data_IF_627036815638
#
_entry.id   IF_627036815638
#
_cell.length_a   1.000
_cell.length_b   1.000
_cell.length_c   1.000
_cell.angle_alpha   90.00
_cell.angle_beta   90.00
_cell.angle_gamma   90.00
#
_symmetry.space_group_name_H-M   'P 1'
#
loop_
_entity.id
_entity.type
_entity.pdbx_description
1 polymer ?
#
# COMPACT_ATOMS: atom_id res chain seq x y z
N UNK A 1 -9.30 -12.93 26.03
CA UNK A 1 -9.75 -13.26 24.92
C UNK A 1 -10.21 -14.61 24.08
N UNK A 2 -9.10 -15.58 23.81
CA UNK A 2 -9.29 -16.84 23.18
C UNK A 2 -10.44 -17.79 23.46
N UNK A 3 -10.79 -18.07 25.10
CA UNK A 3 -11.45 -18.20 25.77
C UNK A 3 -12.98 -17.72 25.65
N UNK A 4 -13.26 -16.38 25.98
CA UNK A 4 -14.38 -15.81 25.52
C UNK A 4 -14.89 -15.93 23.95
N UNK A 5 -14.34 -15.72 23.10
CA UNK A 5 -14.71 -16.45 21.53
C UNK A 5 -15.15 -17.55 21.45
N UNK A 6 -13.99 -18.58 21.99
CA UNK A 6 -14.45 -19.98 22.12
C UNK A 6 -16.16 -20.60 22.77
N UNK A 7 -16.18 -19.49 23.92
CA UNK A 7 -17.86 -20.06 24.94
C UNK A 7 -18.72 -19.12 24.05
N UNK A 8 -18.20 -17.67 23.48
CA UNK A 8 -19.45 -17.49 22.63
C UNK A 8 -20.03 -18.22 21.43
N UNK A 9 -18.65 -18.77 20.92
CA UNK A 9 -19.22 -19.76 19.33
C UNK A 9 -19.52 -21.02 19.92
N UNK A 10 -19.13 -21.85 21.27
CA UNK A 10 -19.88 -23.02 21.94
C UNK A 10 -21.73 -22.59 22.22
N UNK A 11 -22.03 -21.72 22.23
CA UNK A 11 -23.48 -20.87 22.44
C UNK A 11 -24.38 -21.19 21.22
N UNK A 12 -23.68 -20.34 20.23
CA UNK A 12 -24.51 -20.69 18.91
C UNK A 12 -24.21 -21.81 18.15
N UNK A 13 -22.95 -22.53 18.05
CA UNK A 13 -23.00 -23.89 17.52
C UNK A 13 -23.27 -25.01 18.31
N UNK A 14 -24.52 -25.49 17.95
CA UNK A 14 -24.88 -26.98 18.45
C UNK A 14 -24.87 -28.03 17.55
N UNK A 15 -24.92 -29.30 18.36
CA UNK A 15 -24.81 -30.65 17.81
C UNK A 15 -26.34 -30.77 17.03
N UNK A 16 -25.78 -31.77 15.47
CA UNK A 16 -24.93 -31.85 15.30
C UNK A 16 -23.48 -30.82 14.40
N UNK A 17 -23.08 -29.67 14.89
CA UNK A 17 -22.28 -29.33 14.48
C UNK A 17 -21.32 -28.89 15.11
N UNK A 18 -19.40 -29.37 15.10
CA UNK A 18 -18.58 -29.32 15.74
C UNK A 18 -18.32 -27.99 15.63
N UNK A 19 -17.66 -28.01 16.88
CA UNK A 19 -16.44 -26.52 16.83
C UNK A 19 -14.82 -27.10 17.62
N UNK A 20 -14.19 -27.04 16.74
CA UNK A 20 -12.57 -27.58 17.39
C UNK A 20 -11.79 -26.28 17.80
N UNK A 21 -10.64 -25.82 18.58
CA UNK A 21 -9.12 -24.82 18.36
C UNK A 21 -8.15 -26.13 17.71
N UNK A 22 -7.40 -25.93 16.29
CA UNK A 22 -6.54 -26.37 16.29
C UNK A 22 -4.99 -26.07 16.94
N UNK A 23 -5.10 -24.64 17.28
CA UNK A 23 -3.45 -24.37 18.01
C UNK A 23 -4.20 -22.90 17.80
N UNK A 24 -2.91 -21.96 18.46
CA UNK A 24 -2.90 -20.67 18.74
C UNK A 24 -4.54 -19.86 18.69
N UNK A 25 -4.41 -19.20 17.45
CA UNK A 25 -5.81 -18.23 17.43
C UNK A 25 -7.00 -18.75 16.57
N UNK A 26 -6.51 -19.95 16.40
CA UNK A 26 -7.28 -21.19 15.13
C UNK A 26 -8.09 -21.69 15.20
N UNK A 27 -9.59 -21.67 14.80
CA UNK A 27 -11.08 -22.75 14.98
C UNK A 27 -11.28 -23.33 13.90
N UNK A 28 -11.59 -24.39 13.43
CA UNK A 28 -12.48 -25.18 12.94
C UNK A 28 -14.01 -25.22 13.23
N UNK A 29 -15.16 -24.91 12.25
CA UNK A 29 -16.24 -25.08 12.71
C UNK A 29 -16.57 -26.15 11.63
N UNK A 30 -17.50 -27.06 11.93
CA UNK A 30 -18.07 -27.89 10.99
C UNK A 30 -19.30 -28.28 11.01
N UNK A 31 -19.84 -28.05 9.80
CA UNK A 31 -21.67 -27.99 9.58
C UNK A 31 -22.13 -29.13 8.98
N UNK A 32 -23.41 -29.79 9.50
CA UNK A 32 -23.98 -30.76 8.73
C UNK A 32 -24.83 -30.71 8.22
N UNK A 33 -25.41 -31.49 7.19
CA UNK A 33 -26.64 -31.41 6.97
C UNK A 33 -27.27 -30.16 6.51
N UNK A 34 -26.44 -29.02 5.52
CA UNK A 34 -27.03 -28.20 5.00
C UNK A 34 -27.35 -28.00 3.85
N UNK A 35 -28.58 -27.84 3.39
CA UNK A 35 -29.34 -28.26 2.22
C UNK A 35 -28.63 -26.71 1.15
N UNK A 36 -28.31 -25.67 1.65
CA UNK A 36 -28.10 -24.18 0.91
C UNK A 36 -26.91 -23.75 1.11
N UNK A 37 -25.75 -23.58 -0.04
CA UNK A 37 -25.05 -22.27 0.48
C UNK A 37 -24.90 -21.12 0.52
N UNK A 38 -26.34 -20.70 0.10
CA UNK A 38 -27.04 -18.93 0.25
C UNK A 38 -27.19 -18.81 1.77
N UNK A 39 -27.81 -19.91 2.54
CA UNK A 39 -28.12 -20.38 3.76
C UNK A 39 -26.79 -20.67 4.90
N UNK A 40 -25.86 -20.82 4.27
CA UNK A 40 -24.59 -20.76 4.97
C UNK A 40 -23.75 -19.92 5.32
N UNK A 41 -23.93 -19.15 4.69
CA UNK A 41 -23.10 -17.73 4.62
C UNK A 41 -23.49 -16.92 5.45
N UNK A 42 -24.85 -16.43 5.32
CA UNK A 42 -25.45 -15.72 6.64
C UNK A 42 -25.11 -15.85 7.72
N UNK A 43 -25.19 -17.59 7.86
CA UNK A 43 -25.11 -18.20 9.36
C UNK A 43 -23.80 -17.77 9.99
N UNK A 44 -22.91 -18.16 9.01
CA UNK A 44 -21.80 -17.71 9.54
C UNK A 44 -21.21 -16.40 9.70
N UNK A 45 -21.86 -15.47 9.26
CA UNK A 45 -21.57 -14.03 9.31
C UNK A 45 -22.39 -13.85 11.04
N UNK A 46 -23.61 -13.94 11.17
CA UNK A 46 -24.28 -14.01 12.53
C UNK A 46 -23.41 -14.36 13.41
N UNK A 47 -22.54 -15.51 13.35
CA UNK A 47 -21.25 -15.96 14.51
C UNK A 47 -20.68 -15.07 13.89
N UNK A 48 -20.14 -14.55 13.02
CA UNK A 48 -18.94 -13.23 13.16
C UNK A 48 -19.21 -12.24 13.86
N UNK A 49 -20.66 -11.61 13.39
CA UNK A 49 -21.34 -10.59 14.19
C UNK A 49 -21.40 -10.60 15.54
N UNK A 50 -21.91 -12.16 16.00
CA UNK A 50 -21.27 -11.90 17.69
C UNK A 50 -20.24 -12.11 18.21
N UNK A 51 -19.45 -12.29 17.63
CA UNK A 51 -17.81 -12.24 18.15
C UNK A 51 -17.03 -11.32 17.87
N UNK A 52 -17.49 -10.23 17.18
CA UNK A 52 -17.14 -8.80 16.44
C UNK A 52 -17.97 -7.86 17.49
N UNK A 53 -17.26 -8.05 19.00
CA UNK A 53 -17.29 -7.10 20.15
C UNK A 53 -16.20 -6.85 20.63
N UNK A 54 -16.12 -5.44 21.38
CA UNK A 54 -15.14 -5.32 22.60
C UNK A 54 -15.30 -6.02 23.35
N UNK A 55 -14.09 -6.65 23.61
CA UNK A 55 -13.80 -7.54 24.42
C UNK A 55 -12.90 -6.62 25.80
N UNK A 56 -13.44 -7.04 26.71
CA UNK A 56 -12.85 -6.39 28.20
C UNK A 56 -12.15 -7.54 28.93
N UNK A 57 -10.68 -6.87 28.79
CA UNK A 57 -10.05 -7.72 29.39
C UNK A 57 -8.91 -6.87 30.65
N UNK A 58 -8.95 -7.00 31.42
CA UNK A 58 -8.70 -6.09 32.77
C UNK A 58 -9.04 -5.07 32.64
N UNK A 59 -8.14 -3.81 32.49
CA UNK A 59 -9.30 -2.74 32.29
C UNK A 59 -8.60 -2.02 30.57
N UNK A 60 -8.34 -2.55 30.17
CA UNK A 60 -8.23 -2.83 28.10
C UNK A 60 -9.22 -3.20 27.64
N UNK A 61 -9.91 -2.10 26.53
CA UNK A 61 -10.94 -2.44 25.70
C UNK A 61 -10.29 -3.06 24.37
N UNK A 62 -10.72 -4.50 24.06
CA UNK A 62 -9.89 -5.26 22.93
C UNK A 62 -10.90 -5.26 21.74
N UNK A 63 -10.85 -5.07 20.83
CA UNK A 63 -11.60 -5.23 19.21
C UNK A 63 -10.42 -6.17 18.59
N UNK A 64 -11.64 -6.90 17.95
CA UNK A 64 -10.84 -8.41 17.26
C UNK A 64 -11.97 -8.36 15.99
N UNK A 65 -10.87 -8.68 14.92
CA UNK A 65 -11.27 -9.35 13.77
C UNK A 65 -11.45 -11.05 13.38
N UNK A 66 -12.23 -11.05 12.55
CA UNK A 66 -11.96 -12.68 12.35
C UNK A 66 -11.91 -13.02 10.25
N UNK A 67 -10.94 -13.84 9.92
CA UNK A 67 -10.62 -14.58 8.47
C UNK A 67 -11.28 -15.48 8.62
N UNK A 68 -12.76 -15.85 7.78
CA UNK A 68 -12.77 -17.36 8.03
C UNK A 68 -12.73 -18.08 6.04
N UNK A 69 -12.05 -19.17 5.83
CA UNK A 69 -12.19 -19.82 4.94
C UNK A 69 -13.10 -20.64 5.25
N UNK A 70 -14.56 -21.13 3.50
CA UNK A 70 -15.44 -21.85 3.57
C UNK A 70 -15.43 -22.88 2.58
N UNK A 71 -14.82 -24.50 3.13
CA UNK A 71 -14.65 -25.40 1.86
C UNK A 71 -15.95 -26.52 2.24
N UNK A 72 -16.62 -26.72 1.02
CA UNK A 72 -17.84 -27.69 0.58
C UNK A 72 -17.52 -28.70 0.81
N UNK A 73 -18.51 -30.34 1.43
CA UNK A 73 -18.58 -31.35 1.39
C UNK A 73 -19.81 -31.37 -0.29
N UNK A 74 -19.57 -31.63 -1.20
CA UNK A 74 -18.49 -32.72 -1.91
C UNK A 74 -17.79 -31.48 -2.98
N UNK A 75 -18.51 -30.68 -3.09
CA UNK A 75 -17.92 -30.26 -4.43
C UNK A 75 -16.34 -29.44 -4.18
N UNK A 76 -15.77 -28.80 -2.70
CA UNK A 76 -14.63 -28.80 -2.72
C UNK A 76 -13.30 -29.80 -1.80
N UNK A 77 -14.08 -31.25 -1.94
CA UNK A 77 -13.41 -32.16 -1.50
C UNK A 77 -13.94 -33.05 -0.57
N UNK A 78 -13.99 -34.51 -1.18
CA UNK A 78 -14.60 -35.82 -0.73
C UNK A 78 -14.06 -35.98 0.63
N UNK A 79 -12.55 -35.59 0.37
CA UNK A 79 -12.01 -36.15 2.19
C UNK A 79 -11.64 -35.16 3.16
N UNK A 80 -11.29 -34.82 4.21
CA UNK A 80 -11.24 -34.25 5.45
C UNK A 80 -10.13 -33.01 5.14
N UNK A 81 -8.93 -34.44 4.89
CA UNK A 81 -7.54 -33.67 4.30
C UNK A 81 -7.59 -32.57 3.31
N UNK A 82 -8.62 -32.99 2.23
CA UNK A 82 -8.20 -32.34 0.94
C UNK A 82 -9.62 -30.90 1.56
N UNK A 83 -10.47 -31.19 2.36
CA UNK A 83 -11.68 -29.74 2.98
C UNK A 83 -10.47 -28.77 3.62
N UNK A 84 -9.85 -30.14 4.37
CA UNK A 84 -8.89 -28.64 5.41
C UNK A 84 -8.26 -28.07 4.88
N UNK A 85 -7.64 -28.43 3.55
CA UNK A 85 -6.56 -27.63 2.74
C UNK A 85 -7.22 -26.44 2.12
N UNK A 86 -8.35 -26.85 1.51
CA UNK A 86 -8.93 -25.86 0.51
C UNK A 86 -9.59 -24.68 1.80
N UNK A 87 -10.09 -24.80 2.97
CA UNK A 87 -10.44 -24.14 3.69
C UNK A 87 -9.42 -23.38 4.64
N UNK A 88 -8.43 -24.02 4.77
CA UNK A 88 -7.26 -22.79 4.77
C UNK A 88 -6.65 -22.15 3.77
N UNK A 89 -6.40 -22.56 2.50
CA UNK A 89 -6.72 -21.44 1.32
C UNK A 89 -7.54 -20.73 1.04
N UNK A 90 -9.03 -20.82 1.42
CA UNK A 90 -9.75 -19.38 1.62
C UNK A 90 -9.63 -18.49 2.63
N UNK A 91 -8.67 -19.23 3.77
CA UNK A 91 -8.73 -18.13 4.99
C UNK A 91 -7.27 -17.59 4.29
N UNK A 92 -6.56 -17.80 3.64
CA UNK A 92 -5.31 -17.04 3.34
C UNK A 92 -5.65 -16.07 2.16
N UNK A 93 -6.31 -16.61 1.31
CA UNK A 93 -7.24 -15.48 0.52
C UNK A 93 -7.79 -14.37 1.08
N UNK A 94 -8.81 -14.92 2.27
CA UNK A 94 -9.23 -13.61 2.81
C UNK A 94 -8.13 -13.16 3.72
N UNK A 95 -7.64 -13.45 4.24
CA UNK A 95 -6.00 -12.35 4.86
C UNK A 95 -5.34 -11.68 3.91
N UNK A 96 -5.36 -12.20 2.63
CA UNK A 96 -4.70 -11.55 1.55
C UNK A 96 -5.19 -10.23 0.68
N UNK A 97 -6.83 -10.22 1.03
CA UNK A 97 -7.45 -9.36 0.56
C UNK A 97 -8.26 -8.57 1.66
N UNK A 98 -7.80 -8.01 2.68
CA UNK A 98 -7.64 -7.14 3.35
C UNK A 98 -8.41 -7.75 4.96
N UNK A 99 -8.01 -9.12 5.34
CA UNK A 99 -8.72 -9.47 6.35
C UNK A 99 -10.42 -9.00 6.40
N UNK A 100 -10.73 -9.95 7.75
CA UNK A 100 -12.35 -9.65 8.08
C UNK A 100 -13.14 -9.77 7.48
N UNK A 101 -13.04 -10.74 6.53
CA UNK A 101 -14.09 -11.48 5.72
C UNK A 101 -14.18 -12.98 5.42
N UNK A 102 -15.23 -13.23 5.17
CA UNK A 102 -15.68 -14.97 4.93
C UNK A 102 -15.48 -14.81 3.51
N UNK A 103 -14.72 -16.66 2.60
CA UNK A 103 -14.14 -16.28 1.85
C UNK A 103 -14.45 -18.01 1.37
N UNK A 104 -15.45 -18.21 0.29
CA UNK A 104 -15.86 -19.59 -0.19
C UNK A 104 -14.62 -19.92 -1.08
N UNK A 105 -13.84 -21.13 -0.42
CA UNK A 105 -12.99 -21.92 -1.73
C UNK A 105 -13.55 -21.67 -3.02
N UNK A 106 -12.73 -21.51 -4.00
CA UNK A 106 -12.69 -21.82 -5.35
C UNK A 106 -11.46 -22.60 -5.87
N UNK A 107 -11.12 -23.32 -6.69
CA UNK A 107 -10.12 -24.12 -7.26
C UNK A 107 -9.16 -23.16 -7.73
N UNK A 108 -9.44 -21.87 -8.57
CA UNK A 108 -8.68 -20.62 -8.79
C UNK A 108 -7.80 -20.35 -7.41
N UNK A 109 -8.38 -20.32 -6.60
CA UNK A 109 -7.23 -20.30 -5.03
C UNK A 109 -6.32 -21.37 -4.76
N UNK A 110 -6.07 -21.92 -5.31
CA UNK A 110 -5.29 -23.17 -5.03
C UNK A 110 -4.18 -22.83 -6.02
N UNK A 111 -4.29 -22.45 -7.01
CA UNK A 111 -3.51 -21.77 -8.06
C UNK A 111 -3.06 -20.36 -7.93
N UNK A 112 -3.76 -19.34 -7.13
CA UNK A 112 -3.31 -18.31 -6.61
C UNK A 112 -2.27 -18.01 -5.56
N UNK A 113 -2.22 -19.34 -4.43
CA UNK A 113 -1.09 -19.19 -3.26
C UNK A 113 -0.07 -19.64 -3.81
N UNK A 114 -0.25 -21.08 -4.87
CA UNK A 114 1.14 -21.41 -5.22
C UNK A 114 1.56 -20.15 -6.34
N UNK A 115 0.84 -19.54 -6.85
CA UNK A 115 1.75 -18.70 -7.66
C UNK A 115 2.37 -17.23 -6.90
N UNK A 116 1.75 -16.94 -6.00
CA UNK A 116 2.29 -15.77 -4.93
C UNK A 116 3.52 -16.60 -3.93
N UNK A 117 3.70 -17.95 -3.92
CA UNK A 117 4.62 -18.72 -3.25
C UNK A 117 5.83 -18.85 -3.93
N UNK A 118 5.45 -19.19 -5.16
CA UNK A 118 6.44 -18.56 -6.75
C UNK A 118 7.37 -17.79 -6.10
N UNK A 119 6.43 -16.46 -6.72
CA UNK A 119 6.84 -14.99 -6.79
C UNK A 119 7.82 -14.77 -5.13
N UNK A 120 7.21 -15.10 -4.01
CA UNK A 120 7.98 -15.23 -2.73
C UNK A 120 9.62 -15.49 -2.99
N UNK A 121 9.48 -16.95 -3.49
CA UNK A 121 10.75 -17.54 -3.53
C UNK A 121 11.74 -16.85 -4.35
N UNK A 122 11.42 -16.48 -5.80
CA UNK A 122 12.07 -15.71 -6.87
C UNK A 122 12.13 -14.46 -6.52
N UNK A 123 11.44 -13.66 -5.49
CA UNK A 123 12.00 -12.57 -4.87
C UNK A 123 13.13 -12.50 -4.15
N UNK A 124 13.29 -13.45 -3.69
CA UNK A 124 14.26 -13.38 -2.32
C UNK A 124 15.83 -13.16 -3.45
N UNK A 125 15.93 -13.71 -4.58
CA UNK A 125 16.74 -14.04 -5.79
C UNK A 125 16.88 -12.77 -6.49
N UNK A 126 15.52 -11.68 -6.77
CA UNK A 126 15.75 -11.02 -7.65
C UNK A 126 16.88 -9.59 -7.24
N UNK A 127 17.00 -9.65 -6.22
CA UNK A 127 18.02 -8.22 -6.24
C UNK A 127 19.74 -9.16 -7.00
N UNK A 128 20.04 -10.04 -6.09
CA UNK A 128 21.32 -10.86 -6.80
C UNK A 128 21.45 -11.17 -8.02
N UNK A 129 20.23 -11.14 -8.86
CA UNK A 129 20.26 -12.11 -10.16
C UNK A 129 19.93 -9.88 -11.25
N UNK A 130 19.84 -9.11 -10.60
CA UNK A 130 19.38 -7.84 -11.22
C UNK A 130 18.29 -8.25 -11.87
N UNK A 131 17.32 -8.52 -11.34
CA UNK A 131 15.97 -8.78 -12.30
C UNK A 131 14.94 -7.09 -11.74
N UNK A 132 15.19 -6.29 -10.87
CA UNK A 132 14.71 -5.09 -10.40
C UNK A 132 15.50 -3.92 -11.63
N UNK A 133 14.70 -2.55 -12.03
CA UNK A 133 15.18 -1.79 -12.12
C UNK A 133 13.93 -0.53 -11.89
N UNK A 134 14.67 1.03 -11.67
CA UNK A 134 13.81 1.97 -11.73
C UNK A 134 13.39 2.18 -12.87
N UNK A 135 12.07 2.75 -13.32
CA UNK A 135 11.23 3.61 -13.88
C UNK A 135 11.55 5.04 -13.00
N UNK A 136 11.50 6.26 -14.08
CA UNK A 136 11.31 7.44 -13.81
C UNK A 136 10.04 8.45 -14.22
N UNK A 137 9.35 8.72 -13.48
CA UNK A 137 8.10 9.73 -14.03
C UNK A 137 7.71 10.88 -13.91
N UNK A 138 8.33 11.90 -14.81
CA UNK A 138 8.39 13.38 -14.83
C UNK A 138 7.31 14.24 -13.54
N UNK A 139 7.41 14.97 -12.74
CA UNK A 139 7.11 15.71 -11.91
C UNK A 139 6.84 17.14 -12.64
N UNK A 140 6.02 17.79 -13.26
CA UNK A 140 6.00 19.13 -13.96
C UNK A 140 5.52 20.06 -13.09
N UNK A 141 6.07 21.30 -13.02
CA UNK A 141 5.79 22.64 -12.65
C UNK A 141 4.71 23.36 -13.87
N UNK A 142 2.97 23.26 -13.42
CA UNK A 142 1.96 24.24 -13.77
C UNK A 142 1.99 25.27 -14.18
N UNK A 143 3.03 26.35 -13.61
CA UNK A 143 3.30 27.68 -13.52
C UNK A 143 4.36 27.71 -14.86
N UNK A 144 5.58 27.05 -14.71
CA UNK A 144 6.39 27.25 -16.26
C UNK A 144 6.45 25.85 -16.87
N UNK A 145 5.67 24.80 -17.02
CA UNK A 145 5.65 23.87 -17.71
C UNK A 145 7.12 23.15 -17.93
N UNK A 146 7.72 23.37 -16.63
CA UNK A 146 9.29 22.84 -16.65
C UNK A 146 9.27 21.44 -15.73
N UNK A 147 9.93 20.60 -15.50
CA UNK A 147 10.59 19.83 -14.89
C UNK A 147 11.06 19.76 -13.87
N UNK A 148 9.74 19.90 -12.31
CA UNK A 148 10.25 19.55 -11.38
C UNK A 148 11.59 18.83 -10.34
N UNK A 149 10.79 17.57 -11.09
CA UNK A 149 11.74 16.48 -10.42
C UNK A 149 10.68 14.99 -10.78
N UNK A 150 11.72 14.00 -10.23
CA UNK A 150 10.95 12.85 -11.23
C UNK A 150 10.25 11.82 -10.20
N UNK A 151 9.62 10.81 -9.79
CA UNK A 151 9.37 9.53 -8.85
C UNK A 151 9.85 8.48 -9.47
N UNK A 152 11.03 7.96 -8.84
CA UNK A 152 11.47 6.67 -8.98
C UNK A 152 10.55 5.37 -8.23
N UNK A 153 9.90 4.59 -9.55
CA UNK A 153 9.26 3.80 -9.85
C UNK A 153 9.69 2.13 -9.79
N UNK A 154 9.83 1.50 -9.03
CA UNK A 154 10.53 -0.07 -9.23
C UNK A 154 9.68 -0.55 -10.11
N UNK A 155 10.40 -1.28 -11.20
CA UNK A 155 9.90 -2.46 -12.08
C UNK A 155 10.85 -3.94 -11.65
N UNK A 156 10.04 -4.89 -11.63
CA UNK A 156 10.51 -6.01 -11.94
C UNK A 156 10.06 -6.74 -13.05
N UNK A 157 11.64 -7.19 -13.45
CA UNK A 157 11.65 -8.00 -14.71
C UNK A 157 11.83 -9.84 -14.42
N UNK A 158 10.78 -10.34 -14.35
CA UNK A 158 10.99 -11.76 -13.91
C UNK A 158 11.55 -12.43 -15.05
N UNK A 159 12.72 -13.53 -15.10
CA UNK A 159 12.89 -14.05 -15.82
C UNK A 159 12.08 -15.47 -17.09
N UNK A 160 11.10 -15.57 -16.44
CA UNK A 160 9.71 -16.69 -16.77
C UNK A 160 8.72 -15.68 -17.20
N UNK A 161 8.16 -14.94 -16.02
CA UNK A 161 7.07 -14.44 -15.71
C UNK A 161 7.21 -13.01 -16.64
N UNK A 162 8.16 -12.82 -16.63
CA UNK A 162 7.78 -11.43 -17.68
C UNK A 162 7.90 -9.83 -16.60
N UNK A 163 7.56 -8.86 -17.13
CA UNK A 163 7.19 -7.80 -16.12
C UNK A 163 6.04 -8.11 -15.31
N UNK A 164 6.38 -7.99 -13.86
CA UNK A 164 5.71 -8.71 -12.48
C UNK A 164 5.39 -7.11 -11.91
N UNK A 165 3.98 -6.48 -11.84
CA UNK A 165 3.58 -5.18 -11.79
C UNK A 165 3.82 -5.10 -9.77
N UNK A 166 4.43 -3.70 -9.90
CA UNK A 166 4.71 -3.13 -7.88
C UNK A 166 3.83 -3.78 -7.51
N UNK A 167 2.30 -3.37 -7.36
CA UNK A 167 1.38 -3.78 -6.36
C UNK A 167 1.67 -4.88 -5.98
N UNK A 168 1.93 -5.87 -6.57
CA UNK A 168 1.99 -7.90 -6.56
C UNK A 168 3.03 -8.02 -5.69
N UNK A 169 4.21 -7.18 -5.74
CA UNK A 169 5.21 -7.88 -5.39
C UNK A 169 5.59 -6.98 -4.06
N UNK A 170 5.01 -5.97 -3.61
CA UNK A 170 5.11 -4.84 -2.94
C UNK A 170 4.48 -5.72 -1.83
N UNK A 171 3.31 -5.57 -2.29
CA UNK A 171 2.22 -6.39 -0.99
C UNK A 171 2.81 -7.77 -0.38
N UNK A 172 3.44 -8.63 -1.46
CA UNK A 172 3.96 -9.67 -0.51
C UNK A 172 5.59 -9.83 -0.34
N UNK A 173 6.19 -8.39 -0.20
CA UNK A 173 7.31 -8.51 0.32
C UNK A 173 7.13 -7.41 1.61
N UNK A 174 6.19 -6.55 2.04
CA UNK A 174 5.54 -6.29 3.15
C UNK A 174 4.84 -7.29 4.07
N UNK A 175 4.46 -8.44 3.62
CA UNK A 175 3.92 -9.26 4.47
C UNK A 175 4.83 -10.12 5.04
N UNK A 176 6.45 -10.93 4.40
CA UNK A 176 7.31 -11.49 4.40
C UNK A 176 8.50 -10.48 5.26
N UNK A 177 8.38 -9.34 4.98
CA UNK A 177 9.27 -8.60 5.27
C UNK A 177 10.28 -8.74 4.41
N UNK A 178 10.76 -8.83 3.22
CA UNK A 178 11.47 -8.43 2.21
C UNK A 178 11.36 -7.12 1.83
N UNK A 179 10.27 -6.37 1.95
CA UNK A 179 10.18 -4.96 1.85
C UNK A 179 11.50 -4.10 1.94
N UNK A 180 12.39 -4.36 3.23
CA UNK A 180 13.39 -3.92 3.68
C UNK A 180 14.63 -3.80 2.66
N UNK A 181 14.86 -5.20 2.41
CA UNK A 181 15.95 -5.24 1.13
C UNK A 181 15.77 -4.15 0.21
N UNK A 182 14.46 -4.22 0.07
CA UNK A 182 13.95 -3.72 -2.16
C UNK A 182 14.23 -2.29 -1.42
N UNK A 183 13.36 -1.90 -0.30
CA UNK A 183 13.60 0.15 0.17
C UNK A 183 14.84 -0.11 0.27
N UNK A 184 15.91 -0.57 0.67
CA UNK A 184 17.44 -0.22 0.54
C UNK A 184 17.63 -0.33 -0.91
N UNK A 185 17.65 -1.49 -1.69
CA UNK A 185 17.94 -1.34 -2.96
C UNK A 185 17.71 -0.08 -4.05
N UNK A 186 16.55 0.25 -3.61
CA UNK A 186 15.32 1.05 -4.35
C UNK A 186 16.04 2.78 -4.25
N UNK A 187 16.17 3.16 -2.81
CA UNK A 187 17.40 3.94 -2.34
C UNK A 187 18.35 4.27 -2.68
N UNK A 188 19.13 3.41 -2.59
CA UNK A 188 20.82 2.83 -3.29
C UNK A 188 21.01 3.54 -4.87
N UNK A 189 19.66 2.98 -5.96
CA UNK A 189 19.89 3.01 -7.16
C UNK A 189 19.03 4.37 -7.52
N UNK A 190 18.26 5.12 -7.06
CA UNK A 190 17.39 6.25 -7.33
C UNK A 190 18.83 7.18 -6.82
N UNK A 191 19.67 7.21 -5.73
CA UNK A 191 20.82 8.00 -5.31
C UNK A 191 21.60 7.53 -6.37
N UNK A 192 22.24 6.70 -6.82
CA UNK A 192 23.59 6.39 -7.91
C UNK A 192 23.12 7.53 -8.91
N UNK A 193 21.89 7.10 -9.56
CA UNK A 193 20.77 7.47 -10.86
C UNK A 193 21.00 9.26 -10.78
N UNK A 194 20.28 9.70 -9.88
CA UNK A 194 20.45 11.07 -9.51
C UNK A 194 22.10 11.92 -9.60
N UNK A 195 22.85 10.95 -9.22
CA UNK A 195 24.51 11.78 -8.91
C UNK A 195 24.88 11.01 -10.14
N UNK A 196 24.54 10.62 -11.37
CA UNK A 196 24.31 10.71 -12.65
C UNK A 196 23.61 11.43 -13.73
N UNK A 197 22.95 12.01 -12.91
CA UNK A 197 22.15 12.80 -13.92
C UNK A 197 23.03 14.42 -13.38
N UNK A 198 23.20 14.64 -12.13
CA UNK A 198 23.77 15.98 -11.46
C UNK A 198 25.30 16.05 -12.24
N UNK A 199 26.06 14.69 -12.43
CA UNK A 199 27.31 15.10 -13.21
C UNK A 199 27.15 15.58 -14.56
N UNK A 200 26.42 15.35 -15.31
CA UNK A 200 25.44 15.39 -16.88
C UNK A 200 24.83 17.49 -16.33
N UNK A 201 25.16 17.81 -15.08
CA UNK A 201 24.13 19.15 -15.11
C UNK A 201 22.69 19.42 -15.04
N UNK A 202 22.59 18.23 -14.69
CA UNK A 202 20.68 18.48 -14.64
C UNK A 202 20.64 18.37 -13.10
N UNK A 203 19.42 18.92 -12.89
CA UNK A 203 19.53 19.49 -11.33
C UNK A 203 17.98 19.33 -11.23
N UNK A 204 17.26 18.45 -10.32
CA UNK A 204 15.78 18.57 -10.57
C UNK A 204 15.96 17.44 -9.04
N UNK A 205 14.25 17.37 -8.19
CA UNK A 205 14.17 16.38 -7.13
C UNK A 205 14.10 14.57 -7.75
N UNK A 206 13.89 14.14 -6.86
CA UNK A 206 13.92 12.68 -6.82
C UNK A 206 13.13 12.24 -5.72
N UNK A 207 11.80 11.45 -6.11
CA UNK A 207 10.82 11.11 -4.91
C UNK A 207 11.01 9.60 -4.75
N UNK A 208 10.94 8.94 -3.80
CA UNK A 208 11.11 7.64 -3.33
C UNK A 208 10.24 7.37 -2.66
N UNK A 209 9.38 6.37 -2.91
CA UNK A 209 8.37 5.90 -2.05
C UNK A 209 8.84 4.64 -0.48
N UNK A 210 8.13 5.22 0.48
CA UNK A 210 8.67 4.38 1.41
C UNK A 210 7.54 3.53 2.16
N UNK A 211 7.41 1.95 2.36
CA UNK A 211 6.01 1.03 3.10
C UNK A 211 5.82 1.80 4.10
N UNK A 212 5.02 1.52 4.58
CA UNK A 212 4.41 1.42 5.69
C UNK A 212 5.68 0.82 6.88
N UNK A 213 5.30 -0.02 6.41
CA UNK A 213 6.38 -1.60 7.62
C UNK A 213 7.29 -0.76 7.84
N UNK A 214 8.21 -0.07 6.93
CA UNK A 214 9.43 -0.01 6.92
C UNK A 214 9.10 2.00 7.82
N UNK A 215 8.56 2.59 7.79
CA UNK A 215 8.54 3.68 8.31
C UNK A 215 8.22 3.27 9.75
N UNK A 216 7.28 2.32 10.27
CA UNK A 216 7.09 2.33 11.36
C UNK A 216 8.18 0.99 12.19
N UNK A 217 9.13 0.58 11.39
CA UNK A 217 10.40 0.34 12.08
C UNK A 217 11.50 0.80 12.63
N UNK A 218 11.46 0.08 13.66
CA UNK A 218 12.87 1.16 14.25
C UNK A 218 14.19 1.35 14.01
N UNK A 219 14.36 -0.18 13.08
CA UNK A 219 15.62 0.40 12.80
C UNK A 219 15.78 1.26 11.66
N UNK A 220 14.79 1.48 10.84
CA UNK A 220 14.35 2.54 9.62
C UNK A 220 15.77 3.53 9.69
N UNK A 221 15.38 4.40 10.52
CA UNK A 221 15.84 5.44 10.69
C UNK A 221 17.90 5.34 10.49
N UNK A 222 18.00 4.58 11.90
CA UNK A 222 19.49 4.03 11.89
C UNK A 222 20.08 3.57 10.03
N UNK A 223 19.04 2.79 9.35
CA UNK A 223 19.31 2.40 8.29
C UNK A 223 19.51 3.53 7.18
N UNK A 224 18.43 4.25 7.16
CA UNK A 224 18.63 5.20 6.64
C UNK A 224 19.74 6.48 6.58
N UNK A 225 19.88 7.13 7.66
CA UNK A 225 21.46 7.60 8.01
C UNK A 225 22.74 6.46 7.11
N UNK A 226 22.91 5.72 7.41
CA UNK A 226 23.90 4.45 6.91
C UNK A 226 23.39 4.57 5.38
N UNK A 227 22.41 4.91 4.59
CA UNK A 227 22.00 4.65 3.46
C UNK A 227 22.27 5.64 2.57
N UNK A 228 22.03 7.16 3.53
CA UNK A 228 22.87 8.35 3.53
C UNK A 228 24.04 8.41 2.92
N UNK A 229 24.57 8.22 4.19
CA UNK A 229 25.99 8.11 4.47
C UNK A 229 27.05 7.02 3.59
N UNK A 230 26.41 6.31 2.55
CA UNK A 230 27.29 5.57 1.66
C UNK A 230 26.79 6.04 0.68
N UNK A 231 25.71 6.80 0.03
CA UNK A 231 25.62 7.05 -1.23
C UNK A 231 25.51 8.63 -1.33
N UNK A 232 26.33 9.67 -0.27
CA UNK A 232 26.02 10.50 0.23
C UNK A 232 25.30 12.24 -1.07
N UNK A 233 24.03 11.46 -1.17
CA UNK A 233 23.03 12.25 -1.60
C UNK A 233 22.75 13.36 -0.91
N UNK A 234 22.88 14.60 -1.63
CA UNK A 234 21.94 15.46 -0.87
C UNK A 234 20.52 15.39 -0.53
N UNK A 235 20.17 15.02 0.99
CA UNK A 235 18.86 15.22 1.25
C UNK A 235 18.04 16.01 0.73
N UNK A 236 18.38 17.00 0.64
CA UNK A 236 17.58 18.47 0.20
C UNK A 236 16.91 18.60 -1.25
N UNK A 237 17.43 17.07 -1.86
CA UNK A 237 17.32 16.92 -3.74
C UNK A 237 16.30 15.19 -3.41
N UNK A 238 15.78 15.20 -2.79
CA UNK A 238 14.90 13.62 -1.78
C UNK A 238 14.16 14.17 -1.69
N UNK A 239 12.34 13.49 -2.47
CA UNK A 239 11.24 13.57 -1.55
C UNK A 239 11.31 12.04 -0.72
N UNK A 240 11.23 11.87 0.28
CA UNK A 240 10.34 10.21 0.61
C UNK A 240 8.77 10.67 0.65
N UNK A 241 7.95 9.49 -0.16
CA UNK A 241 6.49 9.50 -0.74
C UNK A 241 6.46 8.57 0.57
N UNK A 242 5.44 9.17 1.46
CA UNK A 242 4.80 8.32 2.47
C UNK A 242 3.01 8.20 2.26
N UNK A 243 2.62 7.22 2.20
CA UNK A 243 1.18 6.88 2.36
C UNK A 243 0.53 7.27 3.16
N UNK A 244 -0.94 8.01 3.10
CA UNK A 244 -1.63 8.38 4.31
C UNK A 244 -2.39 7.01 5.32
N UNK A 245 -2.70 6.19 4.70
CA UNK A 245 -2.81 5.03 5.63
C UNK A 245 -1.53 4.32 6.23
N UNK A 246 -0.17 4.55 5.84
CA UNK A 246 1.02 4.42 7.26
C UNK A 246 0.75 5.56 8.13
N UNK A 247 0.50 6.81 7.95
CA UNK A 247 0.62 7.59 8.82
C UNK A 247 -0.30 7.38 9.99
N UNK A 248 -1.36 6.48 9.50
CA UNK A 248 -2.62 6.64 10.52
C UNK A 248 -2.48 5.55 11.36
N UNK A 249 -1.84 4.73 11.12
CA UNK A 249 -1.63 3.62 11.73
C UNK A 249 -0.90 3.53 13.00
N UNK A 250 0.04 4.84 13.27
CA UNK A 250 0.41 5.11 14.66
C UNK A 250 0.59 6.68 14.52
N UNK A 251 0.63 7.42 14.50
CA UNK A 251 0.33 8.55 14.44
C UNK A 251 1.47 9.38 15.03
N UNK A 252 1.74 8.76 17.01
CA UNK A 252 2.48 10.32 17.36
C UNK A 252 3.63 9.30 17.11
N UNK A 253 4.22 7.93 17.10
CA UNK A 253 5.09 7.32 16.28
C UNK A 253 5.82 7.93 14.89
N UNK A 254 4.74 7.83 13.99
CA UNK A 254 4.94 8.56 13.03
C UNK A 254 5.61 9.84 12.86
N UNK A 255 4.68 10.96 13.37
CA UNK A 255 5.19 11.94 13.93
C UNK A 255 6.97 12.12 14.16
N UNK A 256 7.21 11.63 15.19
CA UNK A 256 8.64 11.05 15.29
C UNK A 256 9.27 11.09 14.51
N UNK A 257 8.94 9.97 13.91
CA UNK A 257 10.08 8.97 12.78
C UNK A 257 10.27 10.51 11.40
N UNK A 258 9.34 10.80 11.06
CA UNK A 258 9.16 12.01 9.91
C UNK A 258 9.82 13.21 10.62
N UNK A 259 9.96 13.88 11.94
CA UNK A 259 10.55 14.77 12.21
C UNK A 259 12.12 14.31 12.05
N UNK A 260 12.19 13.00 12.07
CA UNK A 260 13.84 12.79 11.92
C UNK A 260 14.24 12.93 10.64
N UNK A 261 13.43 12.50 10.07
CA UNK A 261 13.60 12.32 8.37
C UNK A 261 14.29 13.98 8.07
N UNK A 262 13.05 14.66 8.49
CA UNK A 262 13.17 16.26 8.57
C UNK A 262 14.59 16.84 8.80
N UNK A 263 14.91 16.25 10.11
CA UNK A 263 16.34 16.50 10.53
C UNK A 263 17.32 16.64 9.65
N UNK A 264 17.32 15.18 9.08
CA UNK A 264 18.01 14.75 8.01
C UNK A 264 18.67 15.74 6.66
N UNK A 265 17.25 16.50 6.47
CA UNK A 265 16.84 17.73 5.32
C UNK A 265 16.21 16.88 4.30
N UNK A 266 15.75 15.99 4.19
CA UNK A 266 14.50 15.46 3.27
C UNK A 266 13.52 16.28 2.96
N UNK A 267 12.78 16.31 2.12
CA UNK A 267 11.60 16.68 1.69
C UNK A 267 10.27 14.97 2.28
N UNK A 268 9.72 15.60 2.34
CA UNK A 268 8.39 14.55 2.76
C UNK A 268 7.21 15.05 2.14
N UNK A 269 6.67 13.99 1.24
CA UNK A 269 5.42 13.90 0.56
C UNK A 269 4.02 12.99 1.31
N UNK A 270 3.34 13.61 1.76
CA UNK A 270 2.07 13.03 2.50
C UNK A 270 1.37 12.17 0.84
N UNK A 271 1.56 10.71 0.00
CA UNK A 271 0.71 10.23 -0.92
C UNK A 271 -0.45 9.75 -0.73
N UNK A 272 -1.51 9.45 -1.72
CA UNK A 272 -2.93 8.70 -1.57
C UNK A 272 -3.62 9.76 -1.12
N UNK A 273 -3.13 11.14 -0.63
CA UNK A 273 -4.08 12.13 0.40
C UNK A 273 -5.40 12.13 -0.28
N UNK A 274 -6.80 12.08 0.37
CA UNK A 274 -7.74 11.60 0.78
C UNK A 274 -8.19 10.85 0.51
N UNK A 275 -7.83 9.36 0.17
CA UNK A 275 -8.33 8.01 0.33
C UNK A 275 -8.47 7.44 1.39
N UNK A 276 -8.04 8.24 3.07
CA UNK A 276 -8.15 7.63 4.03
C UNK A 276 -9.17 8.57 5.15
N UNK A 277 -8.63 8.36 6.58
CA UNK A 277 -9.80 9.30 6.93
C UNK A 277 -8.49 10.03 7.93
N UNK A 278 -8.39 11.39 7.23
CA UNK A 278 -7.15 12.37 7.50
C UNK A 278 -8.27 13.39 8.68
N UNK A 279 -7.76 13.11 9.68
CA UNK A 279 -8.16 14.27 10.29
C UNK A 279 -7.63 15.86 10.58
N UNK A 280 -8.07 16.77 9.82
CA UNK A 280 -7.49 17.95 9.69
C UNK A 280 -6.68 18.28 10.96
N UNK A 281 -6.86 18.11 11.61
CA UNK A 281 -6.20 18.53 13.21
C UNK A 281 -4.85 17.70 13.10
N UNK A 282 -4.61 16.82 12.69
CA UNK A 282 -3.23 15.84 12.75
C UNK A 282 -2.67 16.17 11.26
N UNK A 283 -3.21 16.64 10.38
CA UNK A 283 -2.46 17.43 9.19
C UNK A 283 -1.82 18.17 9.34
N UNK A 284 -1.98 19.16 10.10
CA UNK A 284 -1.55 20.23 10.99
C UNK A 284 -0.56 19.98 11.62
N UNK A 285 -0.38 18.42 12.32
CA UNK A 285 0.94 18.56 13.40
C UNK A 285 2.28 17.62 12.28
N UNK A 286 1.69 17.15 11.57
CA UNK A 286 2.84 16.41 10.61
C UNK A 286 3.49 17.32 9.75
N UNK A 287 4.92 16.92 9.86
CA UNK A 287 6.31 17.94 9.48
C UNK A 287 6.33 17.35 7.65
N UNK A 288 5.36 17.72 7.43
CA UNK A 288 5.30 17.19 5.33
C UNK A 288 5.69 18.66 4.84
N UNK A 289 6.01 18.86 3.44
CA UNK A 289 6.40 19.47 2.43
C UNK A 289 5.54 19.29 1.80
N UNK A 290 4.95 17.96 0.90
CA UNK A 290 3.78 18.19 -0.39
C UNK A 290 2.89 17.38 0.10
N UNK A 291 1.72 17.60 -0.27
CA UNK A 291 0.91 16.40 -0.76
C UNK A 291 0.49 16.02 -2.24
N UNK A 292 0.42 15.02 -2.09
CA UNK A 292 0.05 14.06 -3.26
C UNK A 292 -1.41 13.85 -3.52
N UNK A 293 -2.06 14.37 -4.15
CA UNK A 293 -3.97 14.43 -4.27
C UNK A 293 -3.74 13.18 -5.46
N UNK A 294 -4.54 11.81 -4.87
CA UNK A 294 -4.63 10.70 -5.80
C UNK A 294 -4.66 10.53 -6.85
N UNK A 295 -4.90 10.23 -7.81
CA UNK A 295 -5.43 10.11 -9.10
C UNK A 295 -7.25 9.81 -9.15
N UNK A 296 -7.64 9.07 -7.97
CA UNK A 296 -9.25 8.83 -8.09
C UNK A 296 -9.74 10.07 -7.72
N UNK A 297 -9.34 10.77 -7.19
CA UNK A 297 -10.06 12.10 -7.11
C UNK A 297 -9.83 13.04 -8.05
N UNK A 298 -8.76 12.85 -9.63
CA UNK A 298 -8.59 13.52 -10.71
C UNK A 298 -9.67 12.56 -12.18
N UNK A 299 -9.53 11.48 -11.66
CA UNK A 299 -10.11 10.66 -12.77
C UNK A 299 -11.33 11.13 -13.40
N UNK A 300 -12.86 11.04 -12.55
CA UNK A 300 -13.93 11.51 -12.83
C UNK A 300 -14.43 13.11 -12.39
N UNK A 301 -12.86 13.91 -12.54
CA UNK A 301 -13.70 15.35 -12.00
C UNK A 301 -14.44 16.26 -13.25
N UNK A 302 -15.86 16.75 -13.22
CA UNK A 302 -16.22 17.54 -13.92
C UNK A 302 -16.82 18.84 -13.31
N UNK A 303 -16.71 19.91 -13.54
CA UNK A 303 -16.96 21.38 -13.34
C UNK A 303 -18.68 20.88 -12.79
N UNK A 304 -18.85 21.69 -11.34
CA UNK A 304 -20.05 21.73 -10.56
C UNK A 304 -20.25 20.39 -10.62
N UNK A 305 -19.51 19.66 -9.91
CA UNK A 305 -20.04 18.09 -9.32
C UNK A 305 -19.15 18.33 -7.69
N UNK A 306 -19.90 17.58 -6.70
CA UNK A 306 -19.66 16.88 -5.58
C UNK A 306 -17.68 16.51 -5.14
N UNK A 307 -17.38 15.84 -6.05
CA UNK A 307 -15.88 15.53 -6.35
C UNK A 307 -15.12 16.37 -6.86
N UNK A 308 -15.88 17.67 -7.35
CA UNK A 308 -14.79 19.07 -7.72
C UNK A 308 -14.89 19.90 -6.75
N UNK A 309 -16.01 19.92 -5.60
CA UNK A 309 -16.24 20.69 -4.84
C UNK A 309 -14.84 19.78 -3.50
N UNK A 310 -15.05 18.79 -3.26
CA UNK A 310 -13.96 18.10 -2.46
C UNK A 310 -12.67 18.49 -2.94
N UNK A 311 -12.47 18.27 -4.29
CA UNK A 311 -10.73 18.65 -4.61
C UNK A 311 -10.15 19.81 -4.21
N UNK A 312 -11.20 20.84 -4.56
CA UNK A 312 -10.78 22.25 -4.58
C UNK A 312 -10.64 22.65 -2.88
N UNK A 313 -11.52 21.77 -2.18
CA UNK A 313 -11.23 22.02 -0.81
C UNK A 313 -9.88 21.41 -0.46
N UNK A 314 -9.97 20.06 -0.61
CA UNK A 314 -7.94 19.77 -0.44
C UNK A 314 -7.10 21.09 -1.08
N UNK A 315 -7.10 20.91 -2.11
CA UNK A 315 -6.15 22.33 -2.91
C UNK A 315 -5.92 22.94 -1.70
N UNK A 316 -7.15 24.28 -1.41
CA UNK A 316 -7.04 25.19 -0.90
C UNK A 316 -6.52 25.04 0.84
N UNK A 317 -6.88 23.65 1.30
CA UNK A 317 -6.33 23.65 2.22
C UNK A 317 -4.79 22.95 2.57
N UNK A 318 -4.19 22.80 1.54
CA UNK A 318 -3.20 22.36 1.65
C UNK A 318 -2.35 23.44 1.54
N UNK A 319 -3.02 24.62 0.79
CA UNK A 319 -2.23 25.73 0.41
C UNK A 319 -2.04 26.72 1.62
N UNK A 320 -3.25 26.68 2.48
CA UNK A 320 -3.15 27.52 3.42
C UNK A 320 -2.99 26.56 4.67
N UNK A 321 -2.40 25.05 4.61
CA UNK A 321 -1.34 24.85 5.47
C UNK A 321 0.65 25.36 4.95
N UNK A 322 0.53 26.28 3.90
CA UNK A 322 2.12 25.76 3.33
C UNK A 322 2.45 25.34 2.38
N UNK A 323 1.76 24.02 2.13
CA UNK A 323 1.83 22.74 1.74
C UNK A 323 1.74 23.31 0.09
N UNK A 324 2.90 22.27 -0.30
CA UNK A 324 3.13 22.16 -2.01
C UNK A 324 2.23 21.39 -2.06
N UNK A 325 1.48 21.30 -3.83
CA UNK A 325 0.47 20.17 -4.44
C UNK A 325 0.74 19.47 -5.17
N UNK A 326 0.94 17.97 -5.45
CA UNK A 326 0.57 17.31 -6.85
C UNK A 326 -0.03 16.77 -7.06
N UNK A 327 -0.78 16.77 -8.42
CA UNK A 327 -1.79 16.28 -9.16
C UNK A 327 -1.46 14.90 -9.38
N UNK A 328 -1.84 13.79 -9.83
CA UNK A 328 -1.50 12.60 -9.74
C UNK A 328 -2.52 12.13 -10.88
N UNK A 329 -2.23 10.78 -11.90
CA UNK A 329 -2.94 10.42 -12.76
C UNK A 329 -3.23 11.39 -13.66
N UNK A 330 -2.66 12.57 -14.04
CA UNK A 330 -3.22 13.61 -15.46
C UNK A 330 -2.78 12.97 -16.62
N UNK A 331 -4.33 12.24 -17.34
CA UNK A 331 -4.07 11.84 -18.46
C UNK A 331 -4.87 12.24 -20.02
N UNK A 332 -5.22 13.86 -19.20
CA UNK A 332 -5.54 14.19 -20.71
C UNK A 332 -5.38 15.75 -20.71
N UNK A 333 -5.96 16.75 -21.48
CA UNK A 333 -5.67 18.53 -21.91
C UNK A 333 -7.10 18.61 -20.67
N UNK A 334 -7.90 18.53 -20.71
CA UNK A 334 -9.06 19.19 -19.69
C UNK A 334 -8.90 18.88 -18.08
N UNK A 335 -8.16 17.93 -17.81
CA UNK A 335 -7.47 17.65 -16.54
C UNK A 335 -6.37 18.65 -15.95
N UNK A 336 -5.43 18.57 -17.14
CA UNK A 336 -3.98 19.48 -16.89
C UNK A 336 -4.88 21.20 -16.95
N UNK A 337 -5.82 21.58 -17.78
CA UNK A 337 -6.10 22.99 -17.56
C UNK A 337 -6.86 23.29 -16.42
N UNK A 338 -7.79 22.04 -15.98
CA UNK A 338 -7.99 22.33 -14.40
C UNK A 338 -7.59 22.49 -13.65
N UNK A 339 -6.63 21.36 -13.37
CA UNK A 339 -5.22 21.90 -11.96
C UNK A 339 -4.63 23.01 -12.59
N UNK A 340 -4.39 23.58 -13.39
CA UNK A 340 -3.58 24.92 -13.64
C UNK A 340 -4.38 25.70 -13.26
N UNK A 341 -5.71 26.09 -13.74
CA UNK A 341 -6.91 27.11 -13.24
C UNK A 341 -7.24 26.72 -11.84
N UNK A 342 -6.77 25.91 -11.14
CA UNK A 342 -6.95 25.92 -9.70
C UNK A 342 -5.50 26.32 -8.59
N UNK A 343 -4.56 26.44 -9.38
CA UNK A 343 -3.20 26.31 -8.97
C UNK A 343 -2.87 25.98 -8.19
N UNK A 344 -2.93 24.45 -9.08
CA UNK A 344 -1.58 23.26 -8.32
C UNK A 344 -0.49 23.78 -8.58
N UNK A 345 0.42 23.22 -7.92
CA UNK A 345 1.83 23.68 -7.94
C UNK A 345 2.38 22.81 -9.15
N UNK A 346 2.24 21.77 -8.46
CA UNK A 346 2.89 20.73 -9.83
C UNK A 346 1.92 19.42 -10.19
N UNK A 347 2.06 18.64 -11.42
CA UNK A 347 1.28 17.36 -11.80
C UNK A 347 2.46 16.35 -12.07
N UNK A 348 1.72 15.14 -12.42
CA UNK A 348 2.30 14.35 -12.62
C UNK A 348 1.22 13.02 -13.33
N UNK A 349 1.33 12.80 -14.46
CA UNK A 349 0.33 11.68 -15.23
C UNK A 349 0.80 11.34 -16.33
N UNK A 350 0.11 10.37 -17.56
CA UNK A 350 0.53 9.61 -18.56
C UNK A 350 0.33 10.76 -19.57
N UNK A 351 -0.54 11.88 -19.40
CA UNK A 351 -1.01 13.23 -20.26
C UNK A 351 0.76 13.61 -21.07
N UNK A 352 1.53 13.60 -19.75
CA UNK A 352 3.03 14.24 -19.92
C UNK A 352 3.50 12.92 -20.28
N UNK A 353 3.71 11.69 -20.26
CA UNK A 353 4.59 10.91 -20.05
C UNK A 353 3.91 9.44 -19.36
N UNK A 354 4.16 8.30 -19.37
CA UNK A 354 4.38 6.97 -19.28
C UNK A 354 6.04 7.21 -18.37
N UNK A 355 5.56 6.47 -16.82
CA UNK A 355 7.28 6.27 -15.78
C UNK A 355 8.32 5.41 -17.29
N UNK A 356 9.23 5.94 -17.03
CA UNK A 356 10.40 5.51 -18.03
C UNK A 356 12.06 5.23 -17.43
N UNK A 357 12.56 4.00 -18.56
CA UNK A 357 14.13 4.20 -17.78
C UNK A 357 14.48 5.19 -17.65
N UNK A 358 16.29 5.29 -17.28
CA UNK A 358 16.60 6.80 -16.95
C UNK A 358 17.50 6.85 -18.56
N UNK A 359 17.78 6.73 -19.08
CA UNK A 359 17.53 6.98 -20.66
C UNK A 359 16.90 7.84 -21.47
N UNK A 360 15.46 7.61 -21.22
CA UNK A 360 14.57 8.23 -22.11
C UNK A 360 14.83 9.47 -20.81
N UNK A 361 14.44 9.67 -19.74
CA UNK A 361 14.07 10.93 -19.13
C UNK A 361 14.95 12.14 -19.52
N UNK A 362 16.20 11.95 -20.25
CA UNK A 362 17.56 13.01 -20.84
C UNK A 362 16.82 13.27 -21.81
N UNK A 363 15.98 12.69 -22.69
CA UNK A 363 15.44 12.71 -23.67
C UNK A 363 14.33 13.64 -24.09
N UNK A 364 13.48 13.02 -22.75
CA UNK A 364 11.98 13.85 -22.35
C UNK A 364 12.39 15.55 -22.00
N UNK A 365 13.44 15.54 -21.23
CA UNK A 365 14.13 16.75 -20.95
C UNK A 365 14.40 17.69 -21.73
N UNK A 366 14.66 17.33 -22.77
CA UNK A 366 15.12 17.98 -24.43
C UNK A 366 14.28 17.91 -25.23
N UNK A 367 12.60 17.67 -24.77
CA UNK A 367 11.71 18.43 -26.18
C UNK A 367 10.74 18.80 -25.39
N UNK A 368 11.17 19.16 -23.74
CA UNK A 368 9.80 20.29 -22.86
C UNK A 368 10.94 21.46 -23.67
#
# INVERSE_FOLDING_TARGET
MIKEVADSLKEAIKPPNMLARLGGDEFILAFFDMDDIETFVPLVESYFEMIRKTYILDEDDFFITFSAGVALYPDHGTDYITLMRHADAAVSIAKSKGKDQIVIFDEEMVSMIKQQTEILNQLRQAIPNNEFSLHYQPIINLADDKLSGVEALIRWHHPVKGFIPPLEFISLSEKNGYIKEITEWVFKEAASQYDAWNMKGKRFKISINISAIMLMNDSFIPNLNKWVFESKIDCSKVTLEITETAIISDIEKSIHVLKQIKKMGFNIALDDFGTGYSSLTYLQKLPIDIIKIDRTFISNIHPDTEEFHVLKYMIDLAHHLKLVVVAEGIENLEQYNMMKKYYVDFAQGYYFCKPMPQNRVLEYIKSL
#
